data_IF_531876120260
#
_entry.id   IF_531876120260
#
_cell.length_a   1.000
_cell.length_b   1.000
_cell.length_c   1.000
_cell.angle_alpha   90.00
_cell.angle_beta   90.00
_cell.angle_gamma   90.00
#
_symmetry.space_group_name_H-M   'P 1'
#
loop_
_entity.id
_entity.type
_entity.pdbx_description
1 polymer ?
#
# COMPACT_ATOMS: atom_id res chain seq x y z
N UNK A 1 -19.96 -17.81 16.25
CA UNK A 1 -19.26 -16.68 15.27
C UNK A 1 -19.20 -15.36 15.70
N UNK A 2 -18.26 -15.30 16.66
CA UNK A 2 -17.58 -14.01 17.23
C UNK A 2 -17.46 -13.49 15.97
N UNK A 3 -17.77 -11.72 16.37
CA UNK A 3 -18.14 -10.30 15.50
C UNK A 3 -16.50 -10.37 15.51
N UNK A 4 -16.49 -10.29 13.98
CA UNK A 4 -15.12 -9.81 13.71
C UNK A 4 -14.88 -8.54 13.41
N UNK A 5 -13.95 -7.71 14.08
CA UNK A 5 -13.73 -6.32 13.92
C UNK A 5 -12.96 -6.28 12.71
N UNK A 6 -14.07 -5.26 11.80
CA UNK A 6 -13.25 -4.91 10.98
C UNK A 6 -13.24 -3.59 10.75
N UNK A 7 -11.92 -2.75 10.09
CA UNK A 7 -11.45 -1.41 10.23
C UNK A 7 -11.47 -0.94 8.40
N UNK A 8 -11.91 0.35 8.32
CA UNK A 8 -12.22 0.92 6.80
C UNK A 8 -11.18 1.77 6.78
N UNK A 9 -9.66 2.07 6.02
CA UNK A 9 -9.03 3.29 5.97
C UNK A 9 -9.04 3.42 4.54
N UNK A 10 -8.81 4.69 4.50
CA UNK A 10 -8.28 5.21 3.05
C UNK A 10 -7.17 5.92 2.89
N UNK A 11 -6.58 5.80 1.70
CA UNK A 11 -5.05 6.58 1.92
C UNK A 11 -5.40 7.25 0.15
N UNK A 12 -5.59 8.48 0.17
CA UNK A 12 -5.16 9.16 -1.27
C UNK A 12 -3.67 9.75 -1.56
N UNK A 13 -3.69 9.14 -2.89
CA UNK A 13 -2.22 9.20 -3.15
C UNK A 13 -2.17 9.87 -4.54
N UNK A 14 -1.15 10.26 -4.74
CA UNK A 14 -0.78 10.98 -6.11
C UNK A 14 -0.22 10.18 -7.02
N UNK A 15 -0.17 10.08 -8.50
CA UNK A 15 0.24 9.09 -9.47
C UNK A 15 0.46 7.73 -8.83
N UNK A 16 -0.61 7.09 -8.64
CA UNK A 16 -0.31 5.64 -8.37
C UNK A 16 0.26 4.92 -9.76
N UNK A 17 1.38 4.17 -9.39
CA UNK A 17 1.73 2.82 -10.30
C UNK A 17 0.35 2.33 -10.51
N UNK A 18 -0.08 2.05 -12.02
CA UNK A 18 -0.01 0.93 -12.87
C UNK A 18 0.13 -0.26 -13.14
N UNK A 19 -0.08 -1.10 -13.63
CA UNK A 19 0.11 -2.26 -13.97
C UNK A 19 1.38 -2.16 -15.60
N UNK A 20 2.31 -2.75 -15.65
CA UNK A 20 2.97 -2.42 -16.88
C UNK A 20 3.12 -4.06 -17.45
N UNK A 21 2.75 -4.18 -18.99
CA UNK A 21 2.86 -5.60 -19.06
C UNK A 21 4.68 -5.56 -20.03
N UNK A 22 5.54 -4.82 -19.32
CA UNK A 22 6.97 -4.78 -20.22
C UNK A 22 7.86 -6.04 -19.19
N UNK A 23 7.66 -7.15 -19.73
CA UNK A 23 9.23 -7.42 -20.88
C UNK A 23 9.77 -8.35 -19.47
N UNK A 24 10.19 -7.62 -18.12
CA UNK A 24 10.91 -8.08 -17.11
C UNK A 24 10.35 -8.44 -15.94
N UNK A 25 10.00 -9.70 -15.47
CA UNK A 25 9.38 -9.81 -14.11
C UNK A 25 10.40 -9.28 -12.97
N UNK A 26 10.59 -8.20 -12.67
CA UNK A 26 11.07 -7.83 -11.34
C UNK A 26 9.48 -7.80 -10.30
N UNK A 27 9.76 -7.98 -9.33
CA UNK A 27 8.89 -8.66 -8.72
C UNK A 27 8.71 -7.06 -7.56
N UNK A 28 7.54 -6.71 -8.64
CA UNK A 28 6.93 -5.06 -8.29
C UNK A 28 5.85 -4.98 -7.73
N UNK A 29 5.74 -4.28 -6.68
CA UNK A 29 4.51 -4.33 -6.07
C UNK A 29 3.25 -3.15 -6.46
N UNK A 30 2.86 -3.69 -8.19
CA UNK A 30 2.01 -2.75 -8.88
C UNK A 30 0.47 -2.56 -8.19
N UNK A 31 0.00 -1.90 -9.08
CA UNK A 31 -1.38 -1.58 -8.96
C UNK A 31 -1.92 -2.84 -9.75
N UNK A 32 -2.46 -3.97 -9.49
CA UNK A 32 -3.37 -4.73 -10.03
C UNK A 32 -4.18 -4.66 -10.61
N UNK A 33 -5.17 -5.43 -11.15
CA UNK A 33 -6.60 -5.42 -12.11
C UNK A 33 -7.40 -6.59 -11.33
N UNK A 34 -8.60 -6.68 -11.57
CA UNK A 34 -9.11 -7.84 -10.91
C UNK A 34 -10.97 -7.55 -11.81
N UNK A 35 -10.90 -8.86 -12.76
CA UNK A 35 -11.65 -8.62 -13.51
C UNK A 35 -13.14 -8.97 -13.11
N UNK A 36 -14.10 -7.73 -12.70
CA UNK A 36 -15.10 -8.06 -12.39
C UNK A 36 -16.17 -9.01 -13.20
N UNK A 37 -16.58 -10.24 -13.22
CA UNK A 37 -17.49 -11.18 -13.90
C UNK A 37 -18.72 -10.90 -14.55
N UNK A 38 -19.36 -9.57 -14.37
CA UNK A 38 -20.58 -8.87 -14.03
C UNK A 38 -20.62 -7.08 -14.72
N UNK A 39 -21.02 -6.47 -15.70
CA UNK A 39 -21.21 -4.97 -15.92
C UNK A 39 -19.90 -4.51 -16.46
N UNK A 40 -20.54 -3.27 -17.27
CA UNK A 40 -19.42 -2.89 -18.52
C UNK A 40 -18.36 -1.49 -17.80
N UNK A 41 -17.90 -2.04 -16.69
CA UNK A 41 -16.85 -1.54 -16.53
C UNK A 41 -15.51 -2.87 -15.96
N UNK A 42 -15.32 -3.51 -16.93
CA UNK A 42 -14.88 -5.11 -16.71
C UNK A 42 -13.13 -4.87 -15.79
N UNK A 43 -12.86 -3.65 -14.96
CA UNK A 43 -11.52 -4.20 -14.61
C UNK A 43 -11.37 -2.83 -12.92
N UNK A 44 -11.41 -3.49 -12.04
CA UNK A 44 -10.92 -2.47 -10.95
C UNK A 44 -9.81 -2.89 -10.37
N UNK A 45 -8.89 -1.66 -10.21
CA UNK A 45 -7.91 -1.65 -9.63
C UNK A 45 -7.12 -2.05 -8.13
N UNK A 46 -6.43 -2.89 -7.95
CA UNK A 46 -6.54 -3.38 -6.63
C UNK A 46 -5.03 -2.85 -6.30
N UNK A 47 -4.27 -3.07 -4.67
CA UNK A 47 -2.88 -3.10 -4.44
C UNK A 47 -3.11 -4.36 -3.97
N UNK A 48 -2.11 -5.07 -3.41
CA UNK A 48 -2.01 -6.47 -3.23
C UNK A 48 -1.96 -5.92 -1.42
N UNK A 49 -2.39 -6.72 -0.63
CA UNK A 49 -2.68 -6.35 0.81
C UNK A 49 -1.40 -6.46 1.59
N UNK A 50 -0.12 -7.49 1.29
CA UNK A 50 0.53 -7.29 1.08
C UNK A 50 1.84 -6.48 1.13
N UNK A 51 1.79 -5.57 0.12
CA UNK A 51 2.42 -4.01 -0.40
C UNK A 51 2.03 -2.98 1.25
N UNK A 52 0.53 -3.03 1.34
CA UNK A 52 0.09 -2.38 2.36
C UNK A 52 0.63 -2.51 3.96
N UNK A 53 0.59 -4.11 4.34
CA UNK A 53 1.15 -4.46 5.38
C UNK A 53 2.46 -4.39 5.55
N UNK A 54 3.08 -4.69 4.59
CA UNK A 54 4.34 -4.11 4.36
C UNK A 54 4.55 -2.50 5.12
N UNK A 55 4.12 -1.85 4.67
CA UNK A 55 4.19 -0.25 4.43
C UNK A 55 3.87 0.15 6.71
N UNK A 56 2.65 -0.61 6.50
CA UNK A 56 2.41 -0.95 7.84
C UNK A 56 3.36 -1.33 9.26
N UNK A 57 4.13 -2.63 8.62
CA UNK A 57 5.03 -2.93 9.31
C UNK A 57 6.04 -1.97 9.05
N UNK A 58 6.42 -1.38 8.66
CA UNK A 58 7.90 -0.78 8.35
C UNK A 58 7.48 0.76 9.40
N UNK A 59 6.13 1.54 9.57
CA UNK A 59 5.92 1.97 10.40
C UNK A 59 6.15 1.87 11.55
N UNK A 60 5.20 0.38 11.64
CA UNK A 60 5.10 -0.05 13.35
C UNK A 60 6.81 0.47 13.84
N UNK A 61 7.90 -0.65 12.93
CA UNK A 61 9.28 -0.62 13.33
C UNK A 61 10.07 0.90 13.83
N UNK A 62 9.57 1.79 12.85
CA UNK A 62 10.02 3.64 12.99
C UNK A 62 9.46 3.73 14.32
N UNK A 63 8.13 3.53 14.57
CA UNK A 63 7.79 3.96 16.05
C UNK A 63 7.98 3.13 16.88
N UNK A 64 8.88 2.05 16.95
CA UNK A 64 8.84 1.46 17.96
C UNK A 64 7.77 0.30 18.91
N UNK A 65 6.95 0.15 17.68
CA UNK A 65 6.16 -0.73 18.31
C UNK A 65 6.54 -1.96 18.11
N UNK A 66 5.53 -3.24 18.65
CA UNK A 66 5.63 -4.47 18.38
C UNK A 66 5.08 -4.80 17.19
N UNK A 67 5.85 -5.61 16.08
CA UNK A 67 5.00 -6.29 15.01
C UNK A 67 4.64 -7.72 14.93
N UNK A 68 4.60 -8.38 15.96
CA UNK A 68 3.85 -9.63 16.09
C UNK A 68 2.47 -9.85 15.83
N UNK A 69 1.72 -8.95 15.72
CA UNK A 69 0.33 -8.88 15.64
C UNK A 69 0.16 -8.25 13.99
N UNK A 70 1.32 -8.49 13.18
CA UNK A 70 1.31 -8.83 11.60
C UNK A 70 1.99 -10.47 11.15
N UNK A 71 2.15 -11.07 12.58
CA UNK A 71 2.63 -12.22 12.28
C UNK A 71 3.84 -12.13 11.78
N UNK A 72 5.16 -13.14 11.70
CA UNK A 72 6.41 -13.36 11.07
C UNK A 72 6.40 -14.79 10.92
N UNK A 73 7.51 -14.60 9.66
CA UNK A 73 7.71 -16.15 9.22
C UNK A 73 9.05 -16.64 9.45
N UNK A 74 10.19 -15.63 10.49
CA UNK A 74 11.33 -16.73 9.86
C UNK A 74 11.88 -15.81 11.73
N UNK A 75 11.45 -14.88 12.75
CA UNK A 75 11.38 -14.71 13.98
C UNK A 75 12.15 -15.84 14.86
N UNK A 76 13.67 -16.04 15.08
CA UNK A 76 13.65 -17.02 15.43
C UNK A 76 13.41 -18.72 15.45
N UNK A 77 13.19 -19.02 14.86
CA UNK A 77 12.87 -20.08 14.49
C UNK A 77 11.48 -20.53 14.79
N UNK A 78 10.64 -19.39 14.99
CA UNK A 78 9.34 -19.95 15.36
C UNK A 78 8.30 -18.85 14.70
N UNK A 79 7.34 -19.52 13.57
CA UNK A 79 6.23 -18.65 12.83
C UNK A 79 5.60 -18.24 13.64
N UNK A 80 5.04 -16.97 13.61
CA UNK A 80 4.67 -16.28 14.84
C UNK A 80 2.65 -16.08 13.72
N UNK A 81 1.77 -16.32 14.08
CA UNK A 81 0.93 -16.31 13.51
C UNK A 81 0.20 -14.50 13.08
N UNK A 82 -0.58 -14.23 12.34
CA UNK A 82 -1.45 -13.06 12.13
C UNK A 82 -2.05 -12.82 13.01
N UNK A 83 -2.55 -11.93 13.90
CA UNK A 83 -3.79 -10.87 14.61
C UNK A 83 -5.03 -10.78 13.66
N UNK A 84 -4.38 -9.95 12.61
CA UNK A 84 -5.37 -9.26 11.42
C UNK A 84 -4.62 -9.62 10.36
N UNK A 85 -5.44 -9.62 9.20
CA UNK A 85 -5.41 -9.57 7.72
C UNK A 85 -5.57 -7.97 7.38
N UNK A 86 -4.59 -7.74 6.72
CA UNK A 86 -4.88 -6.39 5.73
C UNK A 86 -5.06 -7.06 4.52
N UNK A 87 -6.86 -6.53 4.18
CA UNK A 87 -7.18 -6.89 2.90
C UNK A 87 -6.59 -6.05 1.56
N UNK A 88 -7.45 -6.16 0.21
CA UNK A 88 -6.77 -5.48 -0.58
C UNK A 88 -6.85 -3.88 -0.71
N UNK A 89 -6.02 -3.09 -1.24
CA UNK A 89 -6.97 -1.84 -2.03
C UNK A 89 -7.32 -2.04 -2.74
N UNK A 90 -8.41 -1.09 -2.98
CA UNK A 90 -9.03 -1.26 -4.14
C UNK A 90 -9.42 0.44 -4.29
N UNK A 91 -9.50 0.54 -5.68
CA UNK A 91 -10.06 1.87 -6.18
C UNK A 91 -11.16 1.92 -6.99
N UNK A 92 -12.54 2.61 -6.78
CA UNK A 92 -13.69 2.62 -6.88
C UNK A 92 -13.73 3.89 -8.16
N UNK A 93 -12.87 4.43 -7.84
CA UNK A 93 -12.73 5.85 -9.04
C UNK A 93 -12.48 5.30 -10.23
N UNK A 94 -12.44 6.16 -11.25
CA UNK A 94 -12.10 5.97 -12.61
C UNK A 94 -10.95 6.68 -12.86
N UNK A 95 -9.69 5.86 -13.01
CA UNK A 95 -8.80 6.94 -13.04
C UNK A 95 -8.05 7.13 -14.17
N UNK A 96 -7.31 7.90 -14.74
CA UNK A 96 -6.92 8.55 -16.23
C UNK A 96 -5.27 7.62 -16.33
N UNK A 97 -5.65 7.15 -16.86
CA UNK A 97 -4.25 6.03 -17.59
C UNK A 97 -3.14 7.10 -18.38
N UNK A 98 -1.71 7.45 -17.84
CA UNK A 98 -0.78 7.99 -18.62
C UNK A 98 0.30 7.06 -18.59
N UNK A 99 1.19 7.02 -19.67
CA UNK A 99 2.57 6.97 -19.60
C UNK A 99 3.46 7.68 -19.44
N UNK A 100 3.71 7.61 -18.38
CA UNK A 100 5.45 8.32 -17.89
C UNK A 100 6.64 7.30 -18.40
N UNK A 101 7.27 8.26 -19.66
CA UNK A 101 8.59 8.22 -20.05
C UNK A 101 9.91 8.23 -18.90
N UNK A 102 11.06 7.84 -19.12
CA UNK A 102 12.06 8.61 -18.58
C UNK A 102 13.46 7.92 -19.05
N UNK A 103 14.37 8.48 -19.15
CA UNK A 103 15.66 8.05 -19.58
C UNK A 103 17.03 7.51 -18.52
N UNK A 104 17.70 6.81 -18.80
CA UNK A 104 19.05 6.40 -17.82
C UNK A 104 19.98 6.90 -18.35
N UNK A 105 20.71 8.05 -17.01
CA UNK A 105 21.97 8.72 -17.91
C UNK A 105 22.95 8.17 -17.17
N UNK A 106 24.13 7.35 -17.98
CA UNK A 106 25.24 7.21 -17.57
C UNK A 106 26.04 7.90 -16.35
N UNK A 107 26.10 8.05 -15.13
CA UNK A 107 26.72 8.92 -14.21
C UNK A 107 27.99 9.47 -14.60
N UNK A 108 29.37 8.25 -15.15
CA UNK A 108 30.20 8.44 -15.19
C UNK A 108 30.68 9.36 -16.65
N UNK A 109 30.00 8.98 -17.53
CA UNK A 109 30.06 9.25 -19.01
C UNK A 109 29.34 10.49 -19.26
N UNK A 110 28.34 10.65 -19.27
CA UNK A 110 26.94 11.91 -18.99
C UNK A 110 26.36 11.57 -20.11
N UNK A 111 26.48 10.43 -20.41
CA UNK A 111 25.88 10.12 -22.04
C UNK A 111 24.44 8.91 -21.65
N UNK A 112 23.65 9.07 -22.51
CA UNK A 112 22.58 8.25 -23.03
C UNK A 112 23.04 6.97 -23.81
N UNK A 113 23.07 5.88 -23.25
CA UNK A 113 23.32 4.16 -23.49
C UNK A 113 22.12 3.70 -24.66
N UNK A 114 22.13 2.95 -25.66
CA UNK A 114 21.05 2.37 -26.09
C UNK A 114 20.43 1.48 -25.14
N UNK A 115 18.64 1.36 -25.14
CA UNK A 115 17.65 1.08 -24.30
C UNK A 115 17.62 1.84 -22.84
N UNK A 116 18.30 3.14 -22.61
CA UNK A 116 18.17 3.43 -21.28
C UNK A 116 16.43 4.19 -21.33
N UNK A 117 16.07 4.41 -22.56
CA UNK A 117 14.28 4.23 -22.15
C UNK A 117 13.98 3.60 -21.75
N UNK A 118 12.82 3.54 -20.33
CA UNK A 118 12.26 3.19 -19.68
C UNK A 118 10.55 3.59 -19.64
N UNK A 119 9.97 3.23 -19.70
CA UNK A 119 8.52 3.70 -19.32
C UNK A 119 7.52 2.68 -18.32
N UNK A 120 6.51 3.30 -17.45
CA UNK A 120 5.90 2.80 -16.98
C UNK A 120 4.45 3.26 -16.99
N UNK A 121 3.41 2.58 -16.66
CA UNK A 121 2.14 2.70 -16.78
C UNK A 121 1.83 4.07 -15.26
N UNK A 122 1.30 4.84 -15.02
CA UNK A 122 0.54 5.79 -14.10
C UNK A 122 -1.06 6.08 -13.97
N UNK A 123 -1.72 5.70 -12.61
CA UNK A 123 -2.97 6.16 -12.50
C UNK A 123 -2.88 7.97 -12.33
N UNK A 124 -2.73 8.90 -12.86
CA UNK A 124 -2.80 9.94 -13.01
C UNK A 124 -3.79 10.73 -12.10
N UNK A 125 -3.23 11.44 -10.95
CA UNK A 125 -4.12 12.58 -10.26
C UNK A 125 -4.08 11.81 -8.58
N UNK A 126 -5.01 12.24 -8.39
CA UNK A 126 -5.72 11.79 -6.67
C UNK A 126 -6.63 10.83 -6.91
N UNK A 127 -5.61 9.86 -5.97
CA UNK A 127 -6.54 8.17 -6.33
C UNK A 127 -6.84 7.68 -4.94
N UNK A 128 -7.96 7.59 -4.46
CA UNK A 128 -8.76 7.38 -2.99
C UNK A 128 -8.12 5.18 -3.20
N UNK A 129 -7.62 5.05 -2.20
CA UNK A 129 -7.04 3.47 -1.82
C UNK A 129 -7.70 3.21 -0.96
N UNK A 130 -8.86 2.60 -1.09
CA UNK A 130 -9.69 2.27 0.41
C UNK A 130 -8.91 0.62 0.78
N UNK A 131 -9.07 0.12 1.78
CA UNK A 131 -8.85 -0.74 2.26
C UNK A 131 -9.05 -1.47 3.85
N UNK A 132 -9.42 -2.64 4.29
CA UNK A 132 -9.49 -3.05 5.43
C UNK A 132 -8.52 -3.77 6.08
N UNK A 133 -8.70 -3.59 7.34
CA UNK A 133 -8.20 -4.89 8.61
C UNK A 133 -8.85 -5.41 8.78
N UNK A 134 -8.69 -6.82 9.33
CA UNK A 134 -9.57 -7.25 9.73
C UNK A 134 -8.74 -8.11 11.26
N UNK A 135 -9.73 -7.85 12.36
CA UNK A 135 -8.95 -8.75 13.41
C UNK A 135 -9.62 -10.35 13.06
N UNK A 136 -8.55 -11.17 13.33
CA UNK A 136 -8.56 -12.64 13.36
C UNK A 136 -8.83 -13.17 14.79
N UNK A 137 -7.74 -12.00 15.67
CA UNK A 137 -8.18 -12.40 17.17
C UNK A 137 -7.84 -11.06 17.61
N UNK A 138 -8.73 -10.82 19.11
CA UNK A 138 -8.26 -9.03 19.16
C UNK A 138 -7.13 -8.54 19.46
N UNK A 139 -7.26 -7.57 19.23
CA UNK A 139 -5.74 -6.64 19.62
C UNK A 139 -5.80 -5.91 20.83
N UNK A 140 -4.86 -5.52 21.70
CA UNK A 140 -4.77 -5.30 23.24
C UNK A 140 -4.92 -3.07 22.68
N UNK A 141 -5.10 -3.08 23.64
CA UNK A 141 -4.97 -1.40 23.12
C UNK A 141 -3.88 -0.75 23.21
N UNK A 142 -2.37 -1.24 23.18
CA UNK A 142 -1.05 -0.72 22.78
C UNK A 142 -1.26 -0.66 21.22
N UNK A 143 -1.37 -2.31 21.06
CA UNK A 143 -1.79 -2.72 19.57
C UNK A 143 -2.17 -1.45 18.58
N UNK A 144 -4.06 -1.51 19.02
CA UNK A 144 -4.14 -0.70 18.35
C UNK A 144 -3.64 0.55 18.46
N UNK A 145 -2.89 0.90 19.11
CA UNK A 145 -3.52 2.59 19.31
C UNK A 145 -1.44 2.29 18.47
N UNK A 146 -0.58 1.62 18.12
CA UNK A 146 0.56 1.16 17.02
C UNK A 146 -0.13 1.04 15.99
N UNK A 147 -1.24 0.14 15.91
CA UNK A 147 -1.93 0.09 14.40
C UNK A 147 -2.16 1.34 13.96
N UNK A 148 -3.35 2.44 14.86
CA UNK A 148 -3.17 3.51 13.97
C UNK A 148 -2.50 4.44 14.11
N UNK A 149 -1.49 4.94 14.61
CA UNK A 149 -0.11 5.46 14.17
C UNK A 149 0.33 5.02 13.26
N UNK A 150 0.78 3.59 13.17
CA UNK A 150 1.24 3.21 11.71
C UNK A 150 0.57 3.50 10.61
N UNK A 151 -0.87 3.38 10.20
CA UNK A 151 -1.65 3.29 9.43
C UNK A 151 -1.73 5.14 8.84
N UNK A 152 -1.52 5.95 10.13
CA UNK A 152 -1.34 7.72 10.29
C UNK A 152 -0.44 8.38 9.60
N UNK A 153 0.95 7.15 9.86
CA UNK A 153 2.20 7.36 9.03
C UNK A 153 2.52 6.88 7.60
N UNK A 154 1.67 6.43 7.05
CA UNK A 154 1.84 5.99 5.60
C UNK A 154 1.42 7.91 4.88
N UNK A 155 1.18 8.58 5.53
CA UNK A 155 0.99 10.07 5.07
C UNK A 155 2.37 10.34 4.56
N UNK A 156 3.35 9.89 5.18
CA UNK A 156 4.77 9.97 4.82
C UNK A 156 5.68 9.05 4.23
N UNK A 157 4.53 7.98 3.10
CA UNK A 157 5.17 6.77 2.89
C UNK A 157 4.65 7.13 1.40
N UNK A 158 5.12 6.06 0.74
CA UNK A 158 4.51 5.90 -0.72
C UNK A 158 4.36 4.32 -1.07
N UNK A 159 3.04 4.23 -2.10
CA UNK A 159 2.73 3.64 -1.89
C UNK A 159 3.29 3.01 -3.73
N UNK A 160 3.67 1.43 -3.37
CA UNK A 160 4.90 0.94 -5.17
C UNK A 160 5.85 1.31 -4.84
N UNK A 161 6.81 1.23 -6.41
CA UNK A 161 7.92 1.75 -6.80
C UNK A 161 7.86 3.42 -7.27
N UNK A 162 8.84 3.86 -6.78
CA UNK A 162 8.89 5.27 -7.85
C UNK A 162 8.58 6.63 -7.02
N UNK A 163 8.63 6.36 -5.62
CA UNK A 163 8.28 7.88 -5.04
C UNK A 163 9.67 8.38 -5.05
N UNK A 164 10.88 8.75 -5.50
CA UNK A 164 11.56 9.65 -5.51
C UNK A 164 11.64 10.05 -6.91
N UNK A 165 10.63 10.14 -7.43
CA UNK A 165 10.14 10.67 -8.93
C UNK A 165 8.89 11.13 -8.94
N UNK A 166 8.09 10.86 -7.42
CA UNK A 166 6.62 11.88 -7.56
C UNK A 166 5.69 10.79 -7.84
N UNK A 167 5.85 9.65 -7.58
CA UNK A 167 4.25 8.08 -8.33
C UNK A 167 4.22 8.10 -6.85
N UNK A 168 3.09 7.21 -6.46
CA UNK A 168 2.45 6.60 -5.29
C UNK A 168 2.78 7.75 -3.96
N UNK A 169 2.70 9.04 -4.05
CA UNK A 169 3.10 9.70 -2.98
C UNK A 169 2.11 9.78 -2.16
N UNK A 170 1.55 9.23 -0.74
CA UNK A 170 0.59 9.67 -0.06
C UNK A 170 0.41 10.98 0.45
N UNK A 171 -0.68 11.64 -0.16
CA UNK A 171 -1.21 12.96 0.56
C UNK A 171 -1.70 13.31 1.47
N UNK A 172 -2.65 12.23 1.87
CA UNK A 172 -3.80 11.72 2.83
C UNK A 172 -4.00 10.78 3.49
N UNK A 173 -4.18 10.75 4.74
CA UNK A 173 -4.74 9.18 5.48
C UNK A 173 -6.01 9.35 6.53
N UNK A 174 -7.01 8.77 6.17
CA UNK A 174 -8.08 8.51 6.37
C UNK A 174 -8.35 7.42 7.79
N UNK A 175 -8.18 7.61 8.75
CA UNK A 175 -8.27 6.49 9.56
C UNK A 175 -9.90 5.71 10.30
N UNK A 176 -10.36 4.65 10.43
CA UNK A 176 -11.42 4.36 11.13
C UNK A 176 -11.51 5.14 12.42
N UNK A 177 -12.93 5.49 12.37
CA UNK A 177 -13.09 6.39 13.74
C UNK A 177 -13.45 5.58 15.14
N UNK A 178 -12.71 4.49 15.05
CA UNK A 178 -12.89 3.22 16.13
C UNK A 178 -11.25 3.65 16.46
N UNK A 179 -10.17 3.36 15.39
CA UNK A 179 -8.87 3.48 16.25
C UNK A 179 -8.56 4.95 16.06
N UNK A 180 -9.21 6.00 15.20
CA UNK A 180 -8.44 7.40 15.53
C UNK A 180 -9.36 7.81 16.79
N UNK A 181 -10.24 7.31 17.38
CA UNK A 181 -11.01 7.78 18.85
C UNK A 181 -9.78 6.82 20.12
N UNK A 182 -9.32 6.08 19.69
CA UNK A 182 -8.06 5.67 20.18
C UNK A 182 -7.18 6.64 20.88
N UNK A 183 -6.23 7.41 19.77
CA UNK A 183 -5.56 8.43 20.10
C UNK A 183 -5.50 9.40 20.44
N UNK A 184 -6.96 9.78 20.79
CA UNK A 184 -7.56 11.21 21.76
C UNK A 184 -7.77 10.76 22.94
N UNK A 185 -8.02 9.50 23.63
CA UNK A 185 -8.00 8.79 24.70
C UNK A 185 -6.96 9.49 25.68
N UNK A 186 -6.63 10.83 26.39
CA UNK A 186 -5.92 10.58 27.40
C UNK A 186 -5.66 9.93 28.25
#
# INVERSE_FOLDING_TARGET
>A
MGVRVIYTNTVTVNNLRGHIESGEKNVDLSAMYIELKNGDEKRIYVIPGSSLKGIIRRNLKILKCDTGFLGSEFDEGRSKMSKVIVGWGYIREKAEKKVKYGIRVNRQLGIVENHSLYSYEILQGKINVNFDIVELSPLNEEEKKCLAKAILLMKYSTIGWGGSRGIGVVEEVKLDDRLLSLLHKK
#
